data_IF_420356175768
#
_entry.id   IF_420356175768
#
_cell.length_a   1.000
_cell.length_b   1.000
_cell.length_c   1.000
_cell.angle_alpha   90.00
_cell.angle_beta   90.00
_cell.angle_gamma   90.00
#
_symmetry.space_group_name_H-M   'P 1'
#
loop_
_entity.id
_entity.type
_entity.pdbx_description
1 polymer ?
#
# COMPACT_ATOMS: atom_id res chain seq x y z
N UNK A 1 50.55 30.88 56.09
CA UNK A 1 50.25 30.37 54.71
C UNK A 1 49.09 29.72 54.54
N UNK A 2 48.03 30.20 54.05
CA UNK A 2 46.72 30.34 54.26
C UNK A 2 46.25 29.65 52.69
N UNK A 3 45.49 28.28 52.81
CA UNK A 3 45.23 27.76 51.45
C UNK A 3 43.91 27.69 51.17
N UNK A 4 44.09 28.76 49.56
CA UNK A 4 42.73 28.85 48.99
C UNK A 4 42.00 27.75 48.25
N UNK A 5 41.13 26.87 48.95
CA UNK A 5 40.15 26.17 48.01
C UNK A 5 39.47 27.06 46.66
N UNK A 6 39.54 26.71 45.62
CA UNK A 6 39.04 26.89 44.95
C UNK A 6 37.65 26.53 44.43
N UNK A 7 36.52 26.19 44.65
CA UNK A 7 35.43 25.57 44.47
C UNK A 7 34.72 25.86 42.95
N UNK A 8 35.21 24.65 42.02
CA UNK A 8 34.61 24.82 40.60
C UNK A 8 33.11 24.69 40.53
N UNK A 9 31.93 25.57 40.23
CA UNK A 9 30.85 25.11 40.02
C UNK A 9 30.49 24.77 38.68
N UNK A 10 30.80 23.73 38.67
CA UNK A 10 30.00 22.70 37.33
C UNK A 10 28.88 22.83 36.73
N UNK A 11 28.22 24.07 36.30
CA UNK A 11 27.41 24.32 35.51
C UNK A 11 26.76 23.59 34.29
N UNK A 12 26.01 22.61 34.12
CA UNK A 12 25.39 21.67 33.75
C UNK A 12 24.37 22.66 33.06
N UNK A 13 24.93 22.42 31.42
CA UNK A 13 24.16 23.19 30.57
C UNK A 13 23.27 22.14 29.73
N UNK A 14 22.27 21.97 30.54
CA UNK A 14 21.18 21.12 29.82
C UNK A 14 20.89 21.97 28.14
N UNK A 15 21.43 21.02 27.35
CA UNK A 15 21.07 21.35 25.71
C UNK A 15 19.64 21.77 25.68
N UNK A 16 18.87 22.43 25.30
CA UNK A 16 17.52 22.45 24.36
C UNK A 16 17.30 21.47 23.54
N UNK A 17 16.33 20.65 24.28
CA UNK A 17 15.37 19.72 23.48
C UNK A 17 15.43 20.55 21.89
N UNK A 18 16.17 20.09 20.91
CA UNK A 18 14.97 21.45 19.62
C UNK A 18 14.28 20.96 19.72
N UNK A 19 13.19 22.16 19.75
CA UNK A 19 11.85 22.25 19.52
C UNK A 19 11.72 21.17 18.26
N UNK A 20 11.05 20.39 18.06
CA UNK A 20 10.20 19.61 17.15
C UNK A 20 9.63 20.26 16.06
N UNK A 21 9.90 20.38 14.86
CA UNK A 21 9.09 21.65 13.86
C UNK A 21 8.09 20.65 13.53
N UNK A 22 6.81 20.91 14.25
CA UNK A 22 5.76 20.80 13.43
C UNK A 22 4.97 21.51 12.04
N UNK A 23 5.65 22.86 11.53
CA UNK A 23 5.39 23.74 10.55
C UNK A 23 4.06 22.65 9.61
N UNK A 24 5.15 21.74 8.86
CA UNK A 24 3.74 20.86 7.91
C UNK A 24 2.92 20.28 8.62
N UNK A 25 2.44 20.11 9.59
CA UNK A 25 1.18 19.16 10.41
C UNK A 25 0.56 20.40 10.52
N UNK A 26 0.72 21.46 11.17
CA UNK A 26 -0.12 22.66 11.28
C UNK A 26 -0.22 23.20 10.11
N UNK A 27 -0.03 23.37 8.86
CA UNK A 27 -0.29 23.74 7.63
C UNK A 27 -1.15 22.99 7.37
N UNK A 28 -0.99 21.09 6.90
CA UNK A 28 -1.86 20.07 6.78
C UNK A 28 -3.47 20.38 7.75
N UNK A 29 -3.31 20.79 9.10
CA UNK A 29 -4.28 20.99 9.65
C UNK A 29 -5.23 22.38 9.20
N UNK A 30 -4.33 23.54 8.80
CA UNK A 30 -4.93 24.95 8.47
C UNK A 30 -5.74 24.28 6.84
N UNK A 31 -5.18 23.75 6.13
CA UNK A 31 -5.50 23.28 4.53
C UNK A 31 -6.96 22.26 4.95
N UNK A 32 -7.07 20.90 5.44
CA UNK A 32 -8.06 20.63 6.24
C UNK A 32 -9.11 21.36 6.35
N UNK A 33 -8.71 22.62 7.86
CA UNK A 33 -10.01 23.19 7.91
C UNK A 33 -10.27 23.88 6.56
N UNK A 34 -10.08 24.82 6.33
CA UNK A 34 -9.74 25.77 5.03
C UNK A 34 -10.94 25.02 3.73
N UNK A 35 -10.60 24.06 3.17
CA UNK A 35 -11.07 23.20 2.30
C UNK A 35 -12.70 22.83 2.44
N UNK A 36 -12.29 21.51 3.83
CA UNK A 36 -13.62 21.40 4.09
C UNK A 36 -14.95 22.63 4.35
N UNK A 37 -14.34 23.73 5.10
CA UNK A 37 -15.29 24.81 4.82
C UNK A 37 -15.72 25.22 3.73
N UNK A 38 -14.87 25.20 2.82
CA UNK A 38 -14.74 25.84 2.11
C UNK A 38 -16.14 25.33 0.82
N UNK A 39 -16.04 23.78 1.15
CA UNK A 39 -16.73 22.95 0.43
C UNK A 39 -17.93 22.81 0.77
N UNK A 40 -18.12 23.42 2.42
CA UNK A 40 -19.50 23.21 3.29
C UNK A 40 -19.82 22.12 3.02
N UNK A 41 -19.94 20.96 3.00
CA UNK A 41 -20.67 19.73 2.16
C UNK A 41 -20.94 19.10 0.88
N UNK A 42 -20.74 20.60 0.07
CA UNK A 42 -21.35 20.44 -1.27
C UNK A 42 -21.07 18.92 -2.13
N UNK A 43 -19.85 19.05 -2.01
CA UNK A 43 -19.33 17.44 -2.71
C UNK A 43 -19.88 16.20 -2.70
N UNK A 44 -20.16 15.76 -0.74
CA UNK A 44 -20.76 14.55 -0.84
C UNK A 44 -22.29 14.77 -0.12
N UNK A 45 -22.50 16.00 0.07
CA UNK A 45 -23.80 16.26 0.95
C UNK A 45 -23.54 16.45 2.56
N UNK A 46 -22.34 16.01 2.93
CA UNK A 46 -22.06 15.73 4.52
C UNK A 46 -20.38 16.45 4.58
N UNK A 47 -20.21 16.83 5.56
CA UNK A 47 -19.11 17.58 5.84
C UNK A 47 -17.34 16.59 6.16
N UNK A 48 -16.63 16.77 5.17
CA UNK A 48 -15.49 16.64 5.44
C UNK A 48 -15.09 17.13 6.46
N UNK A 49 -15.15 17.65 7.09
CA UNK A 49 -14.54 18.04 8.53
C UNK A 49 -13.55 17.22 9.66
N UNK A 50 -13.05 17.42 10.29
CA UNK A 50 -12.67 16.38 11.43
C UNK A 50 -11.13 16.80 11.90
N UNK A 51 -11.12 16.01 13.18
CA UNK A 51 -9.92 15.75 14.14
C UNK A 51 -8.87 15.30 12.74
N UNK A 52 -7.39 15.76 12.87
CA UNK A 52 -6.39 15.30 12.10
C UNK A 52 -5.72 14.75 13.18
N UNK A 53 -4.75 13.62 12.97
CA UNK A 53 -3.81 13.22 13.40
C UNK A 53 -2.66 12.75 12.10
N UNK A 54 -1.08 13.43 12.80
CA UNK A 54 -0.25 12.66 12.03
C UNK A 54 0.97 11.96 12.66
N UNK A 55 1.02 10.92 12.62
CA UNK A 55 1.75 9.54 13.27
C UNK A 55 2.73 9.43 12.53
N UNK A 56 4.12 9.17 13.19
CA UNK A 56 5.38 8.80 13.12
C UNK A 56 5.18 7.16 12.77
N UNK A 57 5.52 6.05 11.88
CA UNK A 57 5.50 4.98 12.15
C UNK A 57 6.47 4.73 13.24
N UNK A 58 7.64 4.65 13.22
CA UNK A 58 8.69 4.59 13.77
C UNK A 58 8.79 4.45 15.30
N UNK A 59 8.70 5.65 15.70
CA UNK A 59 8.50 6.40 16.91
C UNK A 59 7.07 6.09 17.80
N UNK A 60 6.45 6.23 16.60
CA UNK A 60 5.07 6.39 17.47
C UNK A 60 4.17 7.84 17.82
N UNK A 61 5.27 8.79 17.80
CA UNK A 61 4.80 10.23 17.64
C UNK A 61 3.69 10.61 16.93
N UNK A 62 3.52 11.44 17.29
CA UNK A 62 1.61 11.39 17.50
C UNK A 62 1.66 13.48 17.17
N UNK A 63 1.38 13.99 16.20
CA UNK A 63 1.00 15.64 16.40
C UNK A 63 -1.02 15.26 16.15
N UNK A 64 -1.21 16.21 16.70
CA UNK A 64 -2.94 16.32 16.65
C UNK A 64 -3.63 17.36 16.83
N UNK A 65 -5.02 17.63 16.29
CA UNK A 65 -5.29 18.66 16.10
C UNK A 65 -6.17 19.28 17.18
N UNK A 66 -6.72 18.25 18.36
CA UNK A 66 -7.27 18.26 19.63
C UNK A 66 -6.90 17.12 20.67
N UNK A 67 -6.87 17.47 22.01
CA UNK A 67 -6.89 16.84 23.20
C UNK A 67 -7.64 15.02 22.58
N UNK A 68 -7.08 13.89 22.99
CA UNK A 68 -7.36 12.49 23.17
C UNK A 68 -8.61 12.90 24.27
N UNK A 69 -9.57 11.77 24.68
CA UNK A 69 -9.85 11.94 25.86
C UNK A 69 -9.72 11.01 27.44
N UNK A 70 -8.33 10.17 26.69
CA UNK A 70 -7.52 9.64 27.05
C UNK A 70 -6.55 10.51 28.37
N UNK A 71 -6.35 11.83 27.61
CA UNK A 71 -5.36 12.39 28.17
C UNK A 71 -3.64 11.90 27.46
N UNK A 72 -3.74 10.93 26.87
CA UNK A 72 -2.45 10.57 26.25
C UNK A 72 -1.44 12.00 25.69
N UNK A 73 -1.97 12.88 25.01
CA UNK A 73 -1.83 13.32 24.61
C UNK A 73 -1.32 15.21 25.17
N UNK A 74 -0.56 15.85 25.24
CA UNK A 74 -0.21 17.08 25.45
C UNK A 74 -0.07 18.14 24.44
N UNK A 75 -0.73 19.18 25.33
CA UNK A 75 -0.60 20.76 24.34
C UNK A 75 0.89 20.97 24.67
N UNK A 76 1.20 21.34 23.53
CA UNK A 76 2.64 22.23 22.77
C UNK A 76 2.50 23.55 22.90
N UNK A 77 3.76 24.18 23.23
CA UNK A 77 3.86 25.60 23.41
C UNK A 77 3.81 26.41 21.92
N UNK A 78 3.90 25.82 20.70
CA UNK A 78 3.66 26.03 19.21
C UNK A 78 2.10 26.01 18.93
N UNK A 79 1.67 25.39 19.69
CA UNK A 79 -0.23 24.58 19.16
C UNK A 79 -0.14 23.64 19.16
N UNK A 80 -1.19 22.77 18.99
CA UNK A 80 -1.31 21.35 18.89
C UNK A 80 -1.00 20.32 19.96
N UNK A 81 -1.42 19.50 19.89
CA UNK A 81 -1.29 17.99 20.47
C UNK A 81 -0.22 16.96 20.48
N UNK A 82 0.69 17.00 21.46
CA UNK A 82 1.61 15.63 20.94
C UNK A 82 1.63 14.70 21.98
N UNK A 83 1.91 13.32 21.87
CA UNK A 83 1.80 12.20 22.69
C UNK A 83 2.74 10.96 22.25
N UNK A 84 2.93 10.15 22.25
CA UNK A 84 3.44 8.67 21.71
C UNK A 84 2.00 7.63 21.73
N UNK A 85 1.44 7.09 20.38
CA UNK A 85 0.42 6.44 20.65
C UNK A 85 0.65 5.18 20.85
N UNK A 86 -0.02 4.17 21.93
CA UNK A 86 -0.17 3.18 22.73
C UNK A 86 0.25 2.00 21.61
N UNK A 87 0.77 0.90 21.75
CA UNK A 87 1.58 -0.22 20.78
C UNK A 87 -0.08 -1.33 20.55
N UNK A 88 -1.26 -0.84 20.67
CA UNK A 88 -2.33 -1.49 20.11
C UNK A 88 -2.93 -0.90 19.65
N UNK A 89 -2.77 0.71 19.30
CA UNK A 89 -3.42 1.35 18.22
C UNK A 89 -3.06 1.52 16.98
N UNK A 90 -3.30 0.92 15.87
CA UNK A 90 -3.21 0.81 14.48
C UNK A 90 -2.47 2.23 13.80
N UNK A 91 -1.45 2.55 12.96
CA UNK A 91 -1.22 2.90 12.43
C UNK A 91 -0.83 2.86 11.19
N UNK A 92 -1.74 3.90 10.05
CA UNK A 92 -2.44 3.61 9.07
C UNK A 92 -2.99 5.40 8.27
N UNK A 93 -2.47 5.41 7.17
CA UNK A 93 -3.37 6.34 6.21
C UNK A 93 -5.09 5.83 6.46
N UNK A 94 -5.81 6.39 7.20
CA UNK A 94 -7.06 6.28 7.04
C UNK A 94 -8.06 6.60 8.52
N UNK A 95 -9.08 6.44 8.55
CA UNK A 95 -9.87 6.54 10.12
C UNK A 95 -9.84 5.54 10.89
N UNK A 96 -9.05 6.31 12.38
CA UNK A 96 -9.07 5.64 13.19
C UNK A 96 -9.98 5.86 14.94
N UNK A 97 -10.02 5.14 14.80
CA UNK A 97 -10.91 5.28 16.66
C UNK A 97 -10.01 5.33 17.40
N UNK A 98 -9.92 6.48 18.12
CA UNK A 98 -8.50 6.24 19.48
C UNK A 98 -9.15 7.53 20.42
N UNK A 99 -8.63 6.92 21.90
CA UNK A 99 -9.03 7.99 22.77
C UNK A 99 -10.58 8.64 22.88
N UNK A 100 -11.46 8.10 22.42
CA UNK A 100 -12.96 8.57 22.53
C UNK A 100 -13.21 9.61 21.39
N UNK A 101 -11.64 9.60 20.58
CA UNK A 101 -11.80 10.22 18.74
C UNK A 101 -12.21 10.05 17.76
N UNK A 102 -12.53 10.38 16.87
CA UNK A 102 -12.46 9.82 15.58
C UNK A 102 -11.51 10.78 14.48
N UNK A 103 -10.59 10.33 14.56
CA UNK A 103 -9.29 10.99 13.78
C UNK A 103 -9.46 10.40 11.95
N UNK A 104 -9.04 11.68 11.54
CA UNK A 104 -8.53 11.41 10.49
C UNK A 104 -7.02 10.93 10.43
N UNK A 105 -6.23 9.94 10.32
CA UNK A 105 -4.86 9.43 10.39
C UNK A 105 -3.95 9.25 9.46
N UNK A 106 -2.70 10.41 9.34
CA UNK A 106 -2.12 10.35 7.85
C UNK A 106 -0.65 9.54 8.93
N UNK A 107 -0.14 9.08 8.14
CA UNK A 107 1.25 8.12 8.75
C UNK A 107 2.45 9.57 7.79
N UNK A 108 3.33 10.05 8.95
CA UNK A 108 4.34 10.78 8.75
C UNK A 108 5.69 9.81 7.87
N UNK A 109 6.55 10.67 7.32
CA UNK A 109 6.58 12.24 6.79
C UNK A 109 4.94 12.59 6.03
N UNK A 110 4.78 14.00 6.12
CA UNK A 110 4.02 14.56 5.52
C UNK A 110 4.65 15.05 3.93
N UNK A 111 3.90 14.83 2.91
CA UNK A 111 4.40 15.38 1.31
C UNK A 111 5.12 17.14 1.71
N UNK A 112 6.07 17.55 1.32
CA UNK A 112 6.66 18.52 1.55
C UNK A 112 6.09 19.64 0.14
N UNK A 113 5.71 19.16 -0.39
CA UNK A 113 4.71 19.37 -1.53
C UNK A 113 3.58 19.89 -1.20
N UNK A 114 2.84 21.13 -1.36
CA UNK A 114 1.44 22.01 -0.86
C UNK A 114 0.23 21.14 -1.16
N UNK A 115 0.43 20.64 -2.29
CA UNK A 115 -0.94 20.30 -3.42
C UNK A 115 -0.81 18.81 -3.02
N UNK A 116 0.44 18.00 -3.02
CA UNK A 116 0.07 16.70 -2.90
C UNK A 116 -0.04 16.57 -1.40
N UNK A 117 0.35 17.41 -0.31
CA UNK A 117 0.12 17.21 1.34
C UNK A 117 -1.78 17.68 1.24
N UNK A 118 -2.09 18.50 0.63
CA UNK A 118 -3.37 19.03 0.84
C UNK A 118 -4.78 17.50 0.04
N UNK A 119 -3.81 16.97 -0.96
CA UNK A 119 -4.51 15.94 -1.64
C UNK A 119 -4.67 14.79 -0.79
N UNK A 120 -3.46 14.24 -0.17
CA UNK A 120 -3.67 13.61 1.01
C UNK A 120 -4.38 13.79 1.68
N UNK A 121 -4.20 14.99 2.83
CA UNK A 121 -5.29 15.29 3.79
C UNK A 121 -6.52 14.88 3.41
N UNK A 122 -7.28 15.31 1.93
CA UNK A 122 -8.54 15.23 1.81
C UNK A 122 -9.22 14.18 1.43
N UNK A 123 -7.58 12.81 1.03
CA UNK A 123 -8.11 11.64 0.32
C UNK A 123 -8.72 10.86 1.81
N UNK A 124 -8.04 11.20 3.25
CA UNK A 124 -8.40 10.38 4.36
C UNK A 124 -9.28 11.13 5.39
N UNK A 125 -9.69 12.54 4.82
CA UNK A 125 -10.58 13.42 5.16
C UNK A 125 -12.29 12.46 4.59
N UNK A 126 -12.13 12.05 3.52
CA UNK A 126 -13.33 11.35 2.89
C UNK A 126 -13.43 9.23 3.10
N UNK A 127 -12.23 9.38 3.86
CA UNK A 127 -12.38 7.98 4.51
C UNK A 127 -12.92 7.79 6.06
N UNK A 128 -13.24 9.24 6.14
CA UNK A 128 -13.60 9.23 7.69
C UNK A 128 -15.56 9.49 6.99
N UNK A 129 -15.91 10.03 6.37
CA UNK A 129 -17.03 10.23 5.70
C UNK A 129 -17.60 8.85 5.28
N UNK A 130 -16.58 7.83 4.81
CA UNK A 130 -17.46 7.05 3.33
C UNK A 130 -18.24 5.89 4.16
N UNK A 131 -18.02 5.63 5.46
CA UNK A 131 -19.26 4.89 6.28
C UNK A 131 -20.91 5.32 6.34
N UNK A 132 -20.24 6.65 6.46
CA UNK A 132 -21.88 7.45 6.24
C UNK A 132 -22.64 7.41 5.12
N UNK A 133 -21.97 7.72 4.15
CA UNK A 133 -22.41 7.12 2.93
C UNK A 133 -22.66 6.22 2.34
N UNK A 134 -23.15 4.46 3.28
CA UNK A 134 -22.94 3.29 2.80
C UNK A 134 -22.37 2.97 2.15
N UNK A 135 -20.95 3.66 1.95
CA UNK A 135 -19.95 2.70 1.30
C UNK A 135 -19.06 1.88 1.97
N UNK A 136 -19.20 0.71 2.23
CA UNK A 136 -18.27 0.35 2.50
C UNK A 136 -16.35 -0.10 2.78
N UNK A 137 -15.84 0.26 3.71
CA UNK A 137 -14.38 0.19 3.13
C UNK A 137 -14.17 -1.54 2.52
N UNK A 138 -12.93 -1.26 2.17
CA UNK A 138 -12.95 -2.99 1.06
C UNK A 138 -11.37 -2.26 0.64
N UNK A 139 -10.86 -3.90 1.14
CA UNK A 139 -9.20 -4.18 1.48
C UNK A 139 -9.20 -5.44 0.23
N UNK A 140 -9.62 -5.48 -0.86
CA UNK A 140 -9.73 -6.29 -2.23
C UNK A 140 -8.07 -6.09 -2.88
N UNK A 141 -8.08 -7.10 -3.35
CA UNK A 141 -6.65 -7.62 -4.04
C UNK A 141 -7.37 -7.78 -5.79
N UNK A 142 -6.86 -6.75 -6.67
CA UNK A 142 -7.57 -7.38 -8.23
C UNK A 142 -6.24 -8.00 -8.90
N UNK A 143 -6.32 -9.52 -8.38
CA UNK A 143 -5.01 -10.01 -8.68
C UNK A 143 -5.30 -10.15 -10.17
N UNK A 144 -6.00 -9.96 -10.90
CA UNK A 144 -6.22 -10.09 -12.55
C UNK A 144 -5.01 -9.22 -13.26
N UNK A 145 -4.86 -8.04 -11.95
CA UNK A 145 -3.77 -6.93 -13.07
C UNK A 145 -2.71 -7.76 -12.65
N UNK A 146 -2.24 -8.52 -12.16
CA UNK A 146 -0.98 -9.32 -11.90
C UNK A 146 -0.34 -10.04 -12.94
N UNK A 147 -0.99 -9.94 -14.24
CA UNK A 147 -1.49 -10.84 -15.57
C UNK A 147 -1.02 -10.05 -16.52
N UNK A 148 -0.31 -10.88 -17.07
CA UNK A 148 0.03 -9.53 -18.71
C UNK A 148 -0.99 -9.06 -19.51
N UNK A 149 -2.39 -9.47 -19.68
CA UNK A 149 -3.36 -8.77 -20.06
C UNK A 149 -3.88 -8.05 -19.29
N UNK A 150 -3.77 -8.07 -17.79
CA UNK A 150 -4.61 -7.01 -17.30
C UNK A 150 -3.86 -5.86 -17.09
N UNK A 151 -2.25 -6.13 -16.83
CA UNK A 151 -1.83 -4.96 -16.78
C UNK A 151 -1.65 -4.45 -18.19
N UNK A 152 -1.77 -4.81 -19.46
CA UNK A 152 -1.80 -4.20 -20.48
C UNK A 152 -2.68 -3.30 -20.72
N UNK A 153 -3.96 -3.76 -20.54
CA UNK A 153 -5.47 -3.19 -20.76
C UNK A 153 -5.32 -2.05 -19.74
N UNK A 154 -5.00 -2.51 -18.63
CA UNK A 154 -4.74 -0.74 -17.17
C UNK A 154 -3.81 0.00 -18.18
N UNK A 155 -2.55 -0.10 -18.23
CA UNK A 155 -1.78 0.92 -18.77
C UNK A 155 -2.51 1.47 -19.70
N UNK A 156 -2.99 0.82 -21.12
CA UNK A 156 -4.16 1.22 -22.17
C UNK A 156 -5.07 2.46 -21.63
N UNK A 157 -5.79 2.23 -20.14
CA UNK A 157 -7.02 2.38 -19.65
C UNK A 157 -6.47 4.24 -19.10
N UNK A 158 -5.14 4.10 -18.45
CA UNK A 158 -4.53 5.13 -17.97
C UNK A 158 -3.49 6.08 -18.80
N UNK A 159 -3.36 5.45 -19.54
CA UNK A 159 -2.65 6.31 -20.79
C UNK A 159 -3.45 7.19 -21.63
N UNK A 160 -5.13 6.70 -21.39
CA UNK A 160 -6.15 6.96 -22.62
C UNK A 160 -7.00 8.38 -21.55
N UNK A 161 -6.72 8.25 -19.84
CA UNK A 161 -7.07 9.07 -19.09
C UNK A 161 -6.65 10.08 -19.60
N UNK A 162 -5.36 10.13 -18.71
CA UNK A 162 -4.08 10.64 -18.63
C UNK A 162 -4.55 11.92 -20.26
N UNK A 163 -4.51 11.34 -21.75
CA UNK A 163 -4.78 11.92 -22.45
C UNK A 163 -5.90 12.75 -22.44
N UNK A 164 -7.27 12.41 -21.71
CA UNK A 164 -8.74 12.97 -21.42
C UNK A 164 -8.41 14.12 -20.69
N UNK A 165 -7.32 13.74 -19.41
CA UNK A 165 -7.22 14.67 -18.61
C UNK A 165 -6.64 16.28 -19.27
N UNK A 166 -5.56 16.18 -20.23
CA UNK A 166 -5.25 17.24 -20.82
C UNK A 166 -5.58 17.67 -22.01
N UNK A 167 -7.06 17.17 -22.42
CA UNK A 167 -7.20 17.79 -23.62
C UNK A 167 -8.34 18.10 -22.99
N UNK A 168 -9.53 18.89 -24.04
CA UNK A 168 -10.81 19.39 -23.98
C UNK A 168 -11.90 18.99 -25.13
N UNK A 169 -13.22 19.15 -24.85
CA UNK A 169 -14.35 19.01 -25.57
C UNK A 169 -14.36 17.42 -26.27
N UNK A 170 -14.23 17.61 -27.32
CA UNK A 170 -14.40 16.37 -28.19
C UNK A 170 -13.35 15.18 -28.09
N UNK A 171 -12.20 15.90 -27.96
CA UNK A 171 -10.92 15.00 -27.96
C UNK A 171 -10.91 14.23 -26.56
N UNK A 172 -11.25 15.20 -25.60
CA UNK A 172 -11.21 14.82 -24.04
C UNK A 172 -12.29 13.81 -23.81
N UNK A 173 -13.52 13.70 -24.69
CA UNK A 173 -14.88 12.90 -25.39
C UNK A 173 -14.40 11.31 -25.44
N UNK A 174 -13.38 11.69 -26.26
CA UNK A 174 -13.15 10.48 -27.52
C UNK A 174 -11.99 9.49 -26.69
N UNK A 175 -11.33 10.46 -25.77
CA UNK A 175 -9.81 9.57 -25.00
C UNK A 175 -10.62 8.77 -23.64
N UNK A 176 -11.85 9.74 -23.10
CA UNK A 176 -12.52 8.74 -21.91
C UNK A 176 -13.53 7.42 -22.55
N UNK A 177 -13.85 7.75 -23.62
CA UNK A 177 -14.61 6.40 -24.63
C UNK A 177 -13.54 5.10 -24.84
N UNK A 178 -11.89 5.60 -25.15
CA UNK A 178 -11.38 4.90 -25.29
C UNK A 178 -10.70 4.29 -23.63
N UNK A 179 -10.85 5.12 -23.05
CA UNK A 179 -10.19 4.79 -21.65
C UNK A 179 -11.54 3.31 -21.10
N UNK A 180 -12.55 4.04 -21.31
CA UNK A 180 -13.91 3.05 -20.69
C UNK A 180 -13.65 1.68 -22.00
N UNK A 181 -13.61 1.51 -23.01
CA UNK A 181 -13.21 0.08 -23.92
C UNK A 181 -12.10 -0.31 -23.58
N UNK A 182 -10.92 0.11 -22.90
CA UNK A 182 -9.90 -0.36 -22.25
C UNK A 182 -10.21 -1.50 -20.89
N UNK A 183 -11.02 -0.73 -20.46
CA UNK A 183 -11.58 -1.31 -18.63
C UNK A 183 -12.11 -1.91 -19.67
N UNK A 184 -13.71 -2.05 -20.25
CA UNK A 184 -14.35 -3.02 -20.31
C UNK A 184 -14.00 -4.38 -20.96
N UNK A 185 -13.26 -4.06 -21.91
CA UNK A 185 -12.37 -5.42 -22.41
C UNK A 185 -11.87 -6.26 -21.19
N UNK A 186 -11.10 -5.66 -20.46
CA UNK A 186 -10.32 -6.04 -19.15
C UNK A 186 -11.11 -6.93 -18.38
N UNK A 187 -12.54 -5.77 -18.36
CA UNK A 187 -13.87 -6.71 -17.35
C UNK A 187 -14.42 -8.13 -18.10
N UNK A 188 -14.30 -7.63 -19.32
CA UNK A 188 -14.74 -9.29 -19.62
C UNK A 188 -13.60 -10.28 -19.93
N UNK A 189 -12.58 -10.07 -19.91
CA UNK A 189 -11.59 -10.89 -19.95
C UNK A 189 -11.19 -11.85 -18.26
N UNK A 190 -11.67 -11.56 -17.36
CA UNK A 190 -11.46 -11.77 -16.10
C UNK A 190 -12.68 -11.85 -15.28
N UNK A 191 -13.38 -13.20 -14.50
CA UNK A 191 -14.50 -13.26 -13.70
C UNK A 191 -14.89 -12.03 -13.02
N UNK A 192 -13.99 -11.93 -12.17
CA UNK A 192 -13.90 -11.66 -10.72
C UNK A 192 -13.48 -10.23 -11.06
N UNK A 193 -13.11 -9.75 -11.85
CA UNK A 193 -12.40 -8.14 -11.85
C UNK A 193 -13.82 -6.70 -12.05
N UNK A 194 -14.91 -7.18 -12.46
CA UNK A 194 -15.90 -5.91 -11.87
C UNK A 194 -15.98 -6.00 -10.58
N UNK A 195 -16.39 -6.96 -9.59
CA UNK A 195 -16.78 -6.76 -8.46
C UNK A 195 -15.52 -6.31 -7.61
N UNK A 196 -14.13 -6.80 -7.85
CA UNK A 196 -12.90 -6.10 -7.17
C UNK A 196 -12.47 -5.08 -8.02
N UNK A 197 -12.81 -4.61 -9.09
CA UNK A 197 -12.21 -3.01 -9.45
C UNK A 197 -13.55 -1.89 -8.86
N UNK A 198 -14.72 -2.25 -8.77
CA UNK A 198 -15.74 -1.68 -8.34
C UNK A 198 -15.57 -1.67 -6.67
N UNK A 199 -14.96 -2.31 -5.89
CA UNK A 199 -14.58 -2.37 -4.63
C UNK A 199 -14.32 -0.86 -4.36
N UNK A 200 -12.86 -1.48 -5.07
CA UNK A 200 -11.58 -0.44 -5.13
C UNK A 200 -11.71 0.61 -5.42
N UNK A 201 -12.29 1.14 -6.46
CA UNK A 201 -12.83 1.89 -7.19
C UNK A 201 -14.14 2.86 -6.32
N UNK A 202 -14.96 2.51 -5.66
CA UNK A 202 -15.49 3.12 -4.25
C UNK A 202 -14.61 3.30 -3.07
N UNK A 203 -13.56 2.71 -3.00
CA UNK A 203 -12.84 2.61 -1.55
C UNK A 203 -11.94 3.53 -1.58
N UNK A 204 -10.66 3.68 -2.94
CA UNK A 204 -9.33 4.65 -2.99
C UNK A 204 -10.20 5.48 -3.97
N UNK A 205 -10.80 5.02 -5.52
CA UNK A 205 -10.99 5.59 -6.11
C UNK A 205 -11.88 7.47 -5.79
N UNK A 206 -12.47 6.76 -5.27
CA UNK A 206 -13.51 7.69 -5.01
C UNK A 206 -12.88 9.07 -3.26
N UNK A 207 -12.03 7.98 -2.82
CA UNK A 207 -11.33 9.17 -2.23
C UNK A 207 -10.03 9.85 -2.38
N UNK A 208 -9.66 9.31 -3.36
CA UNK A 208 -8.76 10.02 -4.25
C UNK A 208 -9.18 11.40 -5.21
N UNK A 209 -10.44 10.75 -5.90
CA UNK A 209 -10.85 12.27 -6.49
C UNK A 209 -11.30 12.96 -5.62
N UNK A 210 -12.05 12.87 -4.44
CA UNK A 210 -11.99 13.83 -3.43
C UNK A 210 -10.60 14.70 -2.86
N UNK A 211 -10.04 14.10 -2.70
CA UNK A 211 -8.32 14.42 -2.69
C UNK A 211 -8.13 15.46 -3.99
N UNK A 212 -7.70 15.01 -4.88
CA UNK A 212 -7.59 15.79 -5.97
C UNK A 212 -8.22 16.52 -6.38
N UNK A 213 -9.49 16.72 -6.24
CA UNK A 213 -11.18 17.71 -6.62
C UNK A 213 -11.16 18.83 -5.55
N UNK A 214 -10.40 18.78 -3.70
CA UNK A 214 -10.49 19.52 -3.52
C UNK A 214 -9.26 20.60 -2.91
N UNK A 215 -8.36 19.46 -3.12
CA UNK A 215 -6.79 19.28 -2.51
C UNK A 215 -6.06 20.35 -3.99
N UNK A 216 -6.36 19.62 -5.02
CA UNK A 216 -5.28 20.62 -6.30
C UNK A 216 -6.21 21.66 -6.77
N UNK A 217 -7.91 22.10 -6.67
CA UNK A 217 -8.42 22.66 -7.28
C UNK A 217 -8.51 23.13 -8.59
N UNK A 218 -8.49 24.10 -9.22
CA UNK A 218 -7.95 24.35 -10.73
C UNK A 218 -7.33 23.47 -11.48
N UNK A 219 -6.01 23.38 -10.64
CA UNK A 219 -5.02 22.32 -11.42
C UNK A 219 -5.54 20.53 -11.41
N UNK A 220 -6.72 20.25 -10.89
CA UNK A 220 -7.19 18.79 -10.65
C UNK A 220 -7.12 18.18 -11.80
N UNK A 221 -6.82 18.57 -12.79
CA UNK A 221 -6.67 17.77 -14.64
C UNK A 221 -5.39 17.66 -14.85
N UNK A 222 -4.66 18.39 -14.40
CA UNK A 222 -3.20 18.33 -14.27
C UNK A 222 -2.41 17.18 -13.48
N UNK A 223 -3.26 17.34 -12.17
CA UNK A 223 -2.83 16.61 -11.11
C UNK A 223 -2.78 15.19 -11.15
N UNK A 224 -4.18 15.10 -11.91
CA UNK A 224 -4.91 13.64 -12.21
C UNK A 224 -3.88 13.14 -13.53
N UNK A 225 -3.66 14.10 -14.39
CA UNK A 225 -2.41 13.46 -15.81
C UNK A 225 -1.45 13.50 -15.13
N UNK A 226 -0.90 13.88 -14.28
CA UNK A 226 1.14 13.07 -13.98
C UNK A 226 0.74 11.97 -13.01
N UNK A 227 -0.43 11.89 -11.93
CA UNK A 227 -0.49 10.77 -11.69
C UNK A 227 -0.72 9.50 -12.02
N UNK A 228 -1.40 9.39 -13.12
CA UNK A 228 -1.72 8.47 -14.67
C UNK A 228 -0.37 8.00 -14.75
N UNK A 229 0.29 8.97 -15.46
CA UNK A 229 1.32 8.68 -16.37
C UNK A 229 2.59 8.20 -15.29
N UNK A 230 3.13 8.75 -14.06
CA UNK A 230 3.20 8.10 -12.74
C UNK A 230 3.23 6.83 -12.22
N UNK A 231 1.59 6.52 -12.85
CA UNK A 231 0.91 4.91 -11.96
C UNK A 231 1.51 4.32 -13.64
N UNK A 232 1.56 4.89 -14.89
CA UNK A 232 1.73 3.86 -16.24
C UNK A 232 3.14 2.82 -16.06
N UNK A 233 4.20 2.77 -15.10
CA UNK A 233 5.38 2.35 -14.92
C UNK A 233 5.20 1.61 -13.29
N UNK A 234 4.31 2.14 -12.65
CA UNK A 234 3.74 1.16 -11.15
C UNK A 234 4.10 -0.62 -11.51
N UNK A 235 4.77 -0.87 -10.49
CA UNK A 235 5.15 -2.27 -10.67
C UNK A 235 4.03 -3.24 -9.71
N UNK A 236 3.02 -2.62 -8.97
CA UNK A 236 1.99 -3.22 -8.79
C UNK A 236 0.28 -2.67 -8.75
N UNK A 237 -0.16 -2.65 -10.06
CA UNK A 237 -1.84 -2.37 -9.38
C UNK A 237 -2.69 -2.68 -9.15
N UNK A 238 -2.46 -4.09 -8.71
CA UNK A 238 -3.66 -4.82 -7.86
C UNK A 238 -4.54 -4.11 -6.95
N UNK A 239 -3.73 -3.36 -6.15
CA UNK A 239 -3.85 -2.17 -4.90
C UNK A 239 -4.27 -0.79 -4.81
N UNK A 240 -3.29 -0.64 -6.38
CA UNK A 240 -2.72 0.69 -6.28
C UNK A 240 -3.56 1.79 -7.15
N UNK A 241 -3.88 1.20 -8.69
CA UNK A 241 -4.22 1.90 -9.68
C UNK A 241 -5.42 2.62 -9.73
N UNK A 242 -6.84 2.68 -8.47
CA UNK A 242 -7.68 3.56 -8.48
C UNK A 242 -7.51 4.48 -7.61
N UNK A 243 -5.80 5.11 -7.05
CA UNK A 243 -5.58 5.99 -6.79
C UNK A 243 -4.80 6.99 -7.67
N UNK A 244 -4.95 6.31 -8.81
CA UNK A 244 -4.66 7.05 -10.32
C UNK A 244 -6.01 7.35 -11.14
N UNK A 245 -6.96 6.19 -11.44
CA UNK A 245 -7.80 6.52 -12.24
C UNK A 245 -8.77 6.84 -11.72
N UNK A 246 -8.95 6.96 -10.06
CA UNK A 246 -10.54 7.43 -9.45
C UNK A 246 -10.62 9.12 -9.88
N UNK A 247 -9.47 10.01 -9.24
CA UNK A 247 -9.55 11.30 -9.64
C UNK A 247 -9.82 11.75 -11.42
N UNK A 248 -9.28 10.90 -12.09
CA UNK A 248 -9.93 11.20 -13.72
C UNK A 248 -11.21 11.01 -13.71
N UNK A 249 -11.77 9.26 -13.22
CA UNK A 249 -13.03 9.22 -13.15
C UNK A 249 -14.03 10.22 -13.02
N UNK A 250 -13.77 10.69 -11.66
CA UNK A 250 -14.25 11.70 -11.02
C UNK A 250 -15.19 12.94 -11.74
N UNK A 251 -13.45 13.33 -12.21
CA UNK A 251 -13.73 14.67 -13.24
C UNK A 251 -14.58 14.40 -14.05
N UNK A 252 -14.47 13.45 -14.84
CA UNK A 252 -15.28 13.23 -16.17
C UNK A 252 -16.65 13.07 -15.92
N UNK A 253 -17.00 12.30 -14.45
CA UNK A 253 -18.29 12.75 -13.96
C UNK A 253 -19.08 13.51 -13.77
N UNK A 254 -18.13 14.50 -12.90
CA UNK A 254 -18.34 16.00 -12.71
C UNK A 254 -18.78 16.75 -13.55
N UNK A 255 -18.06 16.25 -15.12
CA UNK A 255 -18.39 16.86 -16.93
C UNK A 255 -19.64 16.32 -17.48
N UNK A 256 -19.95 15.01 -17.44
CA UNK A 256 -20.52 14.23 -18.23
C UNK A 256 -22.04 13.23 -17.63
N UNK A 257 -21.95 13.43 -16.51
CA UNK A 257 -22.61 12.54 -15.50
C UNK A 257 -23.89 13.32 -14.48
N UNK A 258 -24.06 14.10 -14.60
CA UNK A 258 -25.24 15.02 -13.36
C UNK A 258 -25.44 14.15 -13.02
N UNK A 259 -25.65 14.25 -11.04
CA UNK A 259 -25.91 13.91 -10.54
C UNK A 259 -25.56 12.26 -10.01
N UNK A 260 -24.52 11.52 -10.70
CA UNK A 260 -23.92 10.36 -10.43
C UNK A 260 -23.46 9.77 -8.69
N UNK A 261 -23.38 11.03 -8.02
CA UNK A 261 -22.95 10.72 -6.60
C UNK A 261 -24.16 9.85 -5.80
N UNK A 262 -25.90 10.07 -6.23
CA UNK A 262 -27.44 9.38 -5.87
C UNK A 262 -26.66 7.67 -6.08
N UNK A 263 -25.52 7.34 -7.15
CA UNK A 263 -26.05 5.55 -7.91
C UNK A 263 -24.74 4.85 -7.34
N UNK A 264 -23.91 5.78 -6.13
CA UNK A 264 -22.76 4.58 -6.22
C UNK A 264 -22.68 3.17 -5.29
N UNK A 265 -23.62 3.43 -4.55
CA UNK A 265 -23.94 2.06 -3.95
C UNK A 265 -24.38 1.14 -4.83
N UNK A 266 -24.63 1.04 -6.15
CA UNK A 266 -25.26 0.15 -6.52
C UNK A 266 -23.88 0.02 -7.98
N UNK A 267 -23.39 0.90 -8.68
CA UNK A 267 -23.03 1.28 -9.68
C UNK A 267 -21.40 1.28 -9.64
N UNK A 268 -20.28 1.20 -10.29
CA UNK A 268 -18.92 1.47 -10.16
C UNK A 268 -18.92 3.08 -10.57
N UNK A 269 -17.73 3.61 -9.91
CA UNK A 269 -17.91 5.04 -10.65
C UNK A 269 -17.68 5.22 -12.45
N UNK A 270 -17.14 4.32 -12.82
CA UNK A 270 -16.44 4.13 -13.87
C UNK A 270 -18.02 3.77 -14.95
N UNK A 271 -18.43 2.97 -14.36
CA UNK A 271 -19.71 2.55 -15.00
C UNK A 271 -20.79 3.73 -15.32
N UNK A 272 -20.61 4.23 -14.24
CA UNK A 272 -21.61 5.47 -14.69
C UNK A 272 -21.24 6.15 -15.69
N UNK A 273 -20.09 5.99 -16.73
CA UNK A 273 -19.97 7.12 -17.69
C UNK A 273 -20.53 6.35 -18.97
N UNK A 274 -20.83 4.74 -18.72
CA UNK A 274 -20.58 3.83 -19.90
C UNK A 274 -21.58 4.57 -20.91
N UNK A 275 -23.00 4.81 -20.36
CA UNK A 275 -24.32 5.36 -21.14
C UNK A 275 -23.75 7.26 -21.63
N UNK A 276 -23.17 7.84 -20.55
CA UNK A 276 -23.21 9.33 -21.01
C UNK A 276 -21.74 9.51 -22.42
N UNK A 277 -21.15 8.66 -22.47
CA UNK A 277 -19.75 8.49 -23.03
C UNK A 277 -20.39 7.59 -24.55
N UNK A 278 -21.98 7.15 -24.25
CA UNK A 278 -21.71 6.20 -25.57
C UNK A 278 -20.90 4.74 -25.68
N UNK A 279 -19.65 4.45 -23.90
CA UNK A 279 -18.92 3.41 -24.26
C UNK A 279 -19.63 1.94 -24.96
N UNK A 280 -18.84 1.42 -25.65
CA UNK A 280 -19.03 -0.02 -25.76
C UNK A 280 -17.91 -1.24 -25.47
N UNK A 281 -18.28 -2.57 -25.90
CA UNK A 281 -17.16 -3.79 -25.80
C UNK A 281 -16.58 -3.35 -27.35
N UNK A 282 -15.52 -3.32 -27.51
CA UNK A 282 -14.98 -3.24 -28.81
C UNK A 282 -14.89 -4.77 -29.08
N UNK A 283 -14.75 -5.02 -30.79
CA UNK A 283 -14.11 -6.11 -31.19
C UNK A 283 -12.65 -6.50 -31.06
N UNK A 284 -11.84 -7.32 -31.05
CA UNK A 284 -10.61 -6.90 -30.96
C UNK A 284 -10.06 -6.42 -31.90
N UNK A 285 -10.32 -6.24 -33.31
CA UNK A 285 -9.58 -5.08 -34.12
C UNK A 285 -9.81 -3.83 -34.09
N UNK A 286 -10.81 -3.31 -33.28
CA UNK A 286 -11.04 -1.55 -32.99
C UNK A 286 -10.54 -1.84 -31.75
N UNK A 287 -10.25 -2.58 -30.93
CA UNK A 287 -9.35 -2.55 -29.67
C UNK A 287 -8.01 -2.08 -30.17
N UNK A 288 -7.44 -3.06 -30.66
CA UNK A 288 -6.18 -3.01 -31.24
C UNK A 288 -6.12 -1.89 -31.66
N UNK A 289 -6.69 -1.03 -32.87
CA UNK A 289 -6.45 0.21 -33.57
C UNK A 289 -6.47 1.23 -32.55
N UNK A 290 -7.37 1.45 -31.42
CA UNK A 290 -7.38 2.04 -30.60
C UNK A 290 -6.18 2.22 -29.46
N UNK A 291 -5.59 1.08 -29.07
CA UNK A 291 -4.26 0.48 -28.59
C UNK A 291 -3.19 1.25 -29.17
N UNK A 292 -3.63 1.23 -30.60
CA UNK A 292 -2.29 2.26 -31.59
C UNK A 292 -2.10 3.21 -31.22
N UNK A 293 -2.93 3.81 -30.82
CA UNK A 293 -2.64 5.68 -30.30
C UNK A 293 -2.20 6.00 -28.82
N UNK A 294 -2.19 4.82 -28.25
CA UNK A 294 -1.46 4.80 -26.62
C UNK A 294 -0.42 4.11 -26.26
N UNK A 295 0.09 4.02 -27.30
CA UNK A 295 1.42 2.87 -27.53
C UNK A 295 1.76 1.75 -27.21
N UNK A 296 0.20 0.84 -27.60
CA UNK A 296 0.09 -0.49 -27.45
C UNK A 296 1.13 -1.42 -27.87
N UNK A 297 1.52 -1.58 -29.05
CA UNK A 297 2.79 -1.91 -29.28
C UNK A 297 3.45 -2.04 -28.44
N UNK A 298 4.41 -0.93 -27.84
CA UNK A 298 5.56 -1.06 -26.71
C UNK A 298 4.66 -1.58 -25.20
N UNK A 299 3.72 -0.83 -24.71
CA UNK A 299 3.54 -1.93 -23.98
C UNK A 299 3.09 -3.17 -23.82
N UNK A 300 2.61 -3.74 -24.95
CA UNK A 300 2.95 -5.19 -25.01
C UNK A 300 4.45 -6.02 -25.00
N UNK A 301 5.08 -4.99 -25.80
CA UNK A 301 6.67 -5.85 -25.42
C UNK A 301 6.94 -5.28 -24.10
N UNK A 302 7.04 -4.67 -23.39
CA UNK A 302 6.87 -4.58 -21.77
C UNK A 302 6.38 -5.44 -21.17
N UNK A 303 5.27 -5.83 -21.13
CA UNK A 303 4.43 -6.53 -20.54
C UNK A 303 4.74 -8.07 -20.64
N UNK A 304 5.39 -8.08 -22.11
CA UNK A 304 5.17 -9.56 -22.10
C UNK A 304 7.17 -9.77 -21.75
N UNK A 305 7.82 -9.05 -21.77
CA UNK A 305 9.04 -9.02 -21.17
C UNK A 305 9.17 -9.08 -19.68
N UNK A 306 8.35 -8.24 -18.49
CA UNK A 306 7.96 -8.21 -17.48
C UNK A 306 7.60 -9.84 -16.62
N UNK A 307 6.16 -10.07 -17.53
CA UNK A 307 6.38 -11.77 -17.53
C UNK A 307 7.24 -12.72 -17.56
N UNK A 308 7.94 -12.94 -18.77
CA UNK A 308 9.33 -13.30 -18.91
C UNK A 308 10.18 -13.38 -17.58
N UNK A 309 10.49 -12.33 -17.31
CA UNK A 309 11.15 -12.14 -16.15
C UNK A 309 10.78 -12.39 -15.01
N UNK A 310 9.20 -12.03 -14.46
CA UNK A 310 8.87 -13.33 -13.43
C UNK A 310 8.15 -14.54 -13.85
N UNK A 311 8.22 -15.48 -14.96
CA UNK A 311 8.01 -16.67 -14.71
C UNK A 311 9.93 -17.19 -14.84
N UNK A 312 10.85 -16.59 -15.11
CA UNK A 312 12.18 -17.15 -14.85
C UNK A 312 12.62 -17.10 -13.60
N UNK A 313 12.03 -16.06 -12.44
CA UNK A 313 11.82 -15.44 -11.13
C UNK A 313 11.37 -16.77 -10.25
N UNK A 314 10.44 -17.17 -10.93
CA UNK A 314 9.53 -18.20 -10.34
C UNK A 314 9.87 -19.72 -10.08
N UNK A 315 10.47 -19.60 -11.58
CA UNK A 315 11.06 -21.09 -11.76
C UNK A 315 12.97 -21.40 -10.73
N UNK A 316 13.30 -20.25 -10.87
CA UNK A 316 14.68 -20.32 -9.92
C UNK A 316 14.23 -20.41 -8.87
N UNK A 317 13.50 -19.60 -7.89
CA UNK A 317 12.85 -20.14 -6.34
C UNK A 317 12.46 -21.25 -6.22
N UNK A 318 11.42 -21.90 -6.92
CA UNK A 318 11.43 -23.09 -7.15
C UNK A 318 12.05 -24.22 -7.06
N UNK A 319 13.26 -24.15 -7.93
CA UNK A 319 14.50 -24.63 -8.31
C UNK A 319 15.30 -24.73 -6.85
N UNK A 320 15.52 -23.72 -6.16
CA UNK A 320 16.53 -23.20 -4.93
C UNK A 320 16.11 -23.66 -3.77
N UNK A 321 14.26 -23.88 -3.84
CA UNK A 321 13.82 -23.76 -2.44
C UNK A 321 12.74 -25.64 -2.40
N UNK A 322 12.56 -25.79 -3.87
CA UNK A 322 11.49 -27.00 -3.51
C UNK A 322 12.09 -28.13 -4.27
N UNK A 323 12.72 -27.47 -5.28
CA UNK A 323 13.55 -29.08 -6.25
C UNK A 323 15.08 -29.60 -5.73
N UNK A 324 15.59 -27.95 -5.23
CA UNK A 324 17.22 -28.87 -4.76
C UNK A 324 17.50 -28.99 -3.30
N UNK A 325 18.58 -29.20 -3.25
CA UNK A 325 18.86 -30.38 -1.49
C UNK A 325 18.64 -28.52 -0.87
N UNK A 326 18.17 -28.95 0.30
CA UNK A 326 17.25 -27.86 1.14
C UNK A 326 17.29 -27.73 2.73
N UNK A 327 17.27 -27.24 3.56
CA UNK A 327 16.67 -27.56 4.68
C UNK A 327 15.37 -26.72 5.56
N UNK A 328 14.58 -27.82 5.76
CA UNK A 328 12.92 -28.14 6.29
C UNK A 328 13.14 -27.07 7.71
N UNK A 329 12.76 -26.55 8.52
CA UNK A 329 12.02 -25.67 9.19
C UNK A 329 10.90 -26.22 9.66
N UNK A 330 10.54 -26.98 10.78
CA UNK A 330 8.86 -27.35 10.84
C UNK A 330 8.59 -26.03 11.69
N UNK A 331 6.96 -25.51 11.47
CA UNK A 331 6.58 -23.98 12.36
C UNK A 331 5.23 -24.71 12.73
N UNK A 332 5.57 -24.28 14.14
CA UNK A 332 4.41 -24.55 15.72
C UNK A 332 4.03 -23.30 16.03
N UNK A 333 4.94 -22.53 16.17
CA UNK A 333 4.74 -21.68 16.85
C UNK A 333 5.15 -20.22 16.83
N UNK A 334 5.47 -20.42 15.48
CA UNK A 334 6.40 -19.19 14.85
C UNK A 334 6.08 -17.89 15.10
N UNK A 335 7.13 -17.19 15.40
CA UNK A 335 7.48 -15.42 15.65
C UNK A 335 8.09 -14.88 14.14
N UNK A 336 7.62 -13.97 13.38
CA UNK A 336 8.59 -13.68 11.97
C UNK A 336 8.54 -12.09 12.06
N UNK A 337 9.58 -11.91 11.72
CA UNK A 337 9.61 -10.24 11.32
C UNK A 337 10.25 -10.00 9.70
N UNK A 338 9.42 -9.45 8.80
CA UNK A 338 9.89 -9.83 7.52
C UNK A 338 9.63 -8.18 6.69
N UNK A 339 10.21 -8.06 5.58
CA UNK A 339 9.21 -6.74 4.84
C UNK A 339 8.21 -7.08 4.15
N UNK A 340 7.12 -6.64 4.24
CA UNK A 340 5.83 -7.05 3.22
C UNK A 340 6.23 -6.77 1.87
N UNK A 341 6.98 -5.61 1.33
CA UNK A 341 6.78 -4.79 0.16
C UNK A 341 7.79 -6.58 -0.85
N UNK A 342 8.53 -7.49 0.18
CA UNK A 342 9.80 -8.23 -0.28
C UNK A 342 9.40 -9.48 -0.24
N UNK A 343 7.89 -9.90 -0.82
CA UNK A 343 7.14 -10.97 -0.69
C UNK A 343 6.75 -11.97 -1.95
N UNK A 344 7.33 -12.88 -2.60
CA UNK A 344 6.78 -13.19 -3.69
C UNK A 344 5.91 -14.69 -3.63
N UNK A 345 4.73 -14.35 -4.19
CA UNK A 345 4.04 -15.96 -3.59
C UNK A 345 4.49 -16.88 -5.10
N UNK A 346 4.69 -17.85 -4.59
CA UNK A 346 5.12 -19.20 -5.38
C UNK A 346 3.61 -19.63 -5.61
N UNK A 347 2.98 -20.56 -6.59
CA UNK A 347 1.89 -20.92 -6.94
C UNK A 347 2.18 -22.42 -6.31
N UNK A 348 1.16 -22.63 -5.52
CA UNK A 348 0.89 -24.42 -4.90
C UNK A 348 2.52 -24.67 -4.45
N UNK A 349 3.19 -23.70 -3.67
CA UNK A 349 3.87 -24.06 -2.83
C UNK A 349 4.36 -23.15 -1.37
N UNK A 350 4.04 -21.56 -1.84
CA UNK A 350 3.69 -20.31 -0.75
C UNK A 350 4.66 -19.41 -1.10
N UNK A 351 5.00 -18.76 -0.03
CA UNK A 351 5.67 -17.61 -0.26
C UNK A 351 6.98 -17.11 0.13
N UNK A 352 8.04 -16.93 -0.39
CA UNK A 352 9.37 -16.52 -0.53
C UNK A 352 9.59 -14.96 0.36
N UNK A 353 9.67 -15.02 1.13
CA UNK A 353 10.01 -14.00 1.86
C UNK A 353 11.71 -13.13 1.62
N UNK A 354 12.14 -12.43 1.12
CA UNK A 354 13.74 -12.15 1.10
C UNK A 354 14.19 -11.84 1.92
N UNK A 355 13.73 -10.88 3.01
CA UNK A 355 14.46 -10.71 4.16
C UNK A 355 13.18 -11.28 5.28
N UNK A 356 13.69 -12.18 5.92
CA UNK A 356 13.07 -13.04 7.36
C UNK A 356 13.71 -12.84 8.24
N UNK A 357 13.59 -12.48 9.36
CA UNK A 357 13.39 -13.11 10.91
C UNK A 357 12.35 -13.88 11.73
N UNK A 358 12.98 -15.38 11.71
CA UNK A 358 11.68 -16.50 12.39
C UNK A 358 12.12 -17.09 13.41
N UNK A 359 11.75 -16.82 14.45
CA UNK A 359 11.69 -17.52 15.67
C UNK A 359 10.86 -18.87 15.87
N UNK A 360 11.37 -19.89 16.13
CA UNK A 360 10.39 -21.09 16.70
C UNK A 360 10.86 -21.98 17.79
N UNK A 361 10.47 -23.02 18.62
CA UNK A 361 10.74 -23.96 19.56
C UNK A 361 12.35 -24.48 18.96
N UNK A 362 12.43 -24.50 17.57
CA UNK A 362 13.84 -24.92 17.32
C UNK A 362 15.13 -24.10 17.15
N UNK A 363 14.75 -22.72 17.45
CA UNK A 363 15.80 -21.55 17.53
C UNK A 363 15.06 -19.79 16.78
N UNK A 364 16.08 -19.81 16.33
CA UNK A 364 16.17 -18.33 15.46
C UNK A 364 16.92 -18.42 13.82
N UNK A 365 16.05 -18.60 13.23
CA UNK A 365 16.37 -18.48 11.48
C UNK A 365 16.81 -16.69 11.00
N UNK A 366 17.48 -16.34 10.32
CA UNK A 366 17.98 -15.20 9.93
C UNK A 366 18.06 -15.41 8.60
N UNK A 367 17.48 -14.65 7.56
CA UNK A 367 17.71 -14.69 6.43
C UNK A 367 17.36 -13.53 5.12
N UNK A 368 18.32 -12.95 4.46
CA UNK A 368 18.98 -12.19 3.71
C UNK A 368 19.03 -12.16 2.25
N UNK A 369 18.72 -13.53 2.11
CA UNK A 369 18.36 -14.03 0.70
C UNK A 369 17.44 -15.33 0.28
N UNK A 370 16.50 -14.66 1.05
CA UNK A 370 15.00 -15.39 0.82
C UNK A 370 14.87 -16.93 1.64
N UNK A 371 13.77 -17.46 2.13
CA UNK A 371 13.44 -18.59 3.21
C UNK A 371 11.67 -18.63 2.46
N UNK A 372 11.25 -19.90 1.86
CA UNK A 372 10.32 -19.74 1.52
C UNK A 372 9.30 -20.19 2.78
N UNK A 373 8.18 -20.32 3.06
CA UNK A 373 7.26 -20.02 3.56
C UNK A 373 6.13 -20.62 3.29
N UNK A 374 5.57 -22.33 3.87
CA UNK A 374 4.80 -22.83 3.04
C UNK A 374 3.23 -22.62 3.24
N UNK A 375 2.57 -23.20 2.11
CA UNK A 375 0.86 -22.66 2.56
C UNK A 375 0.57 -23.32 3.10
N UNK A 376 -0.23 -22.12 4.45
CA UNK A 376 -0.84 -22.75 5.66
C UNK A 376 0.54 -22.89 6.82
N UNK A 377 1.47 -22.04 6.62
CA UNK A 377 2.67 -21.98 7.27
C UNK A 377 3.25 -23.41 8.39
N UNK A 378 2.93 -24.26 7.80
CA UNK A 378 3.89 -25.47 8.34
C UNK A 378 4.95 -25.92 7.78
N UNK A 379 5.87 -25.09 7.31
CA UNK A 379 7.18 -25.32 7.32
C UNK A 379 8.10 -24.13 6.54
N UNK A 380 9.09 -23.50 7.34
CA UNK A 380 9.98 -22.64 5.92
C UNK A 380 10.99 -23.67 5.72
N UNK A 381 11.70 -23.04 4.60
CA UNK A 381 12.48 -23.88 3.76
C UNK A 381 13.70 -22.72 3.22
N UNK A 382 14.86 -23.18 3.55
CA UNK A 382 15.94 -22.11 3.17
C UNK A 382 16.81 -23.16 1.93
N UNK A 383 17.92 -22.20 1.17
CA UNK A 383 18.35 -23.74 0.56
C UNK A 383 19.37 -24.41 1.34
N UNK A 384 20.40 -25.30 0.74
CA UNK A 384 21.38 -25.76 1.22
C UNK A 384 22.15 -25.51 2.21
N UNK A 385 21.99 -25.94 3.64
CA UNK A 385 24.00 -25.46 4.70
C UNK A 385 25.03 -25.92 3.89
N UNK A 386 25.66 -24.93 4.09
CA UNK A 386 27.13 -25.27 4.20
C UNK A 386 27.76 -26.50 4.84
N UNK A 387 28.98 -26.63 5.21
CA UNK A 387 29.45 -27.45 6.16
C UNK A 387 29.24 -27.25 7.69
N UNK A 388 28.40 -27.82 8.38
CA UNK A 388 28.37 -27.55 9.55
C UNK A 388 26.62 -27.65 10.14
N UNK A 389 25.49 -27.16 8.82
CA UNK A 389 24.39 -27.51 8.87
C UNK A 389 23.30 -26.36 9.66
N UNK A 390 24.47 -25.22 9.75
CA UNK A 390 23.75 -24.23 10.54
C UNK A 390 23.65 -22.52 9.93
N UNK A 391 23.85 -22.59 8.74
CA UNK A 391 24.41 -21.59 7.75
C UNK A 391 24.19 -21.90 6.44
N UNK A 392 23.93 -20.73 5.21
CA UNK A 392 24.21 -21.01 4.06
C UNK A 392 24.16 -20.16 3.18
N UNK A 393 23.77 -19.45 2.06
CA UNK A 393 23.82 -18.74 1.36
C UNK A 393 22.92 -17.77 1.62
N UNK A 394 23.23 -16.61 2.42
CA UNK A 394 22.27 -16.08 2.46
C UNK A 394 21.03 -15.87 3.51
N UNK A 395 21.16 -16.85 4.48
CA UNK A 395 20.95 -17.31 5.76
C UNK A 395 21.88 -17.82 6.88
N UNK A 396 21.71 -17.52 8.15
CA UNK A 396 21.98 -18.37 9.15
C UNK A 396 21.15 -18.85 10.40
N UNK A 397 21.24 -19.92 10.95
CA UNK A 397 20.22 -20.60 11.84
C UNK A 397 21.32 -20.55 13.34
N UNK A 398 20.25 -20.29 14.08
CA UNK A 398 21.00 -20.29 15.56
C UNK A 398 20.45 -21.39 16.38
N UNK A 399 20.40 -22.81 16.87
CA UNK A 399 19.41 -23.50 16.98
C UNK A 399 19.14 -23.88 18.65
N UNK A 400 18.04 -23.58 19.08
CA UNK A 400 17.98 -23.98 20.73
C UNK A 400 18.37 -25.06 21.13
N UNK A 401 19.05 -25.11 22.47
CA UNK A 401 19.77 -26.43 23.02
C UNK A 401 19.03 -27.58 22.56
N UNK A 402 19.40 -28.64 22.69
CA UNK A 402 18.38 -29.91 22.49
C UNK A 402 18.16 -29.81 21.35
N UNK A 403 18.50 -29.44 19.79
CA UNK A 403 17.72 -29.49 18.62
C UNK A 403 19.03 -29.58 17.91
N UNK A 404 18.94 -30.25 17.01
CA UNK A 404 20.05 -30.22 15.91
C UNK A 404 19.41 -29.99 14.48
N UNK A 405 20.77 -30.42 13.14
CA UNK A 405 20.02 -30.54 11.85
C UNK A 405 20.19 -31.61 11.42
N UNK A 406 19.61 -32.95 10.81
CA UNK A 406 19.38 -33.85 10.66
C UNK A 406 20.77 -34.32 9.55
N UNK A 407 21.14 -35.21 8.75
CA UNK A 407 21.40 -35.99 7.65
C UNK A 407 20.44 -35.30 6.60
N UNK A 408 21.16 -35.31 5.45
CA UNK A 408 20.36 -35.16 4.24
C UNK A 408 19.76 -36.20 3.98
N UNK A 409 18.54 -36.49 3.48
CA UNK A 409 17.79 -37.31 3.04
C UNK A 409 17.96 -37.93 1.42
N UNK A 410 17.20 -38.75 0.91
CA UNK A 410 17.68 -39.35 -0.35
C UNK A 410 17.40 -37.93 -1.39
N UNK A 411 16.87 -36.91 -1.15
CA UNK A 411 16.47 -36.06 -1.93
C UNK A 411 17.02 -35.00 -1.85
N UNK A 412 17.86 -35.12 -0.66
CA UNK A 412 19.26 -33.81 -0.22
C UNK A 412 17.94 -32.67 0.63
N UNK A 413 17.64 -33.54 1.35
CA UNK A 413 16.70 -32.78 2.13
C UNK A 413 17.02 -32.65 3.84
N UNK A 414 17.49 -31.60 4.31
CA UNK A 414 17.54 -31.52 5.91
C UNK A 414 16.51 -30.94 6.66
N UNK A 415 16.13 -31.35 7.89
CA UNK A 415 15.48 -31.09 8.79
C UNK A 415 15.95 -30.55 10.21
N UNK A 416 15.37 -29.82 11.30
CA UNK A 416 15.76 -29.83 11.94
C UNK A 416 14.81 -30.69 13.00
N UNK A 417 15.81 -31.39 14.34
CA UNK A 417 14.70 -32.15 15.48
C UNK A 417 15.54 -32.14 16.44
N UNK A 418 14.59 -32.50 17.02
CA UNK A 418 14.80 -32.70 18.98
C UNK A 418 16.08 -33.85 19.01
N UNK A 419 16.90 -33.81 19.82
CA UNK A 419 18.21 -34.50 20.31
C UNK A 419 16.98 -35.47 21.35
N UNK A 420 16.94 -36.66 21.46
CA UNK A 420 16.83 -37.58 22.26
C UNK A 420 17.03 -37.31 23.54
N UNK A 421 16.54 -37.03 24.74
CA UNK A 421 17.54 -37.06 25.96
C UNK A 421 18.47 -38.11 26.29
N UNK A 422 19.79 -37.67 26.82
CA UNK A 422 20.68 -39.49 27.14
C UNK A 422 19.86 -40.43 27.73
N UNK A 423 19.83 -41.78 26.85
CA UNK A 423 19.08 -43.01 28.02
C UNK A 423 19.86 -42.98 29.26
N UNK A 424 19.19 -42.94 30.07
CA UNK A 424 18.85 -42.98 31.65
C UNK A 424 19.61 -44.76 31.95
N UNK A 425 21.43 -44.41 32.14
CA UNK A 425 21.99 -45.78 32.09
C UNK A 425 21.32 -46.42 33.23
N UNK A 426 21.34 -47.68 33.30
CA UNK A 426 20.71 -48.43 34.39
C UNK A 426 22.11 -49.00 34.99
#
# INVERSE_FOLDING_TARGET
MRALIAFACLMLFASPAAAQDYARQTAAAADLQRLCREDAGRLWSASLCGPLIVVDPISRQAWATQRDNGGVLSLTSSGGWVGALPTGVPIANTTVNWGGVRWIMIVGPLPEDASARRVLVMHEAWHRLQQSLGLPMSNVNAAHLETERGRYLMRLELRALATAMLSSGRARRNAARDALAFRLARLASFADARAQEAALDRNEGLASYTGVKLGAGDDAHLFAARTLNDYDRHEAFARAYAYASGPAYGLLLDEYAQGWRQNLATLAPADLLIGPLQAEVLTTRRLQRRAERFGGAQIAAEERERERAHRQLIATLRARFAEGPRLELPLGNAQFEFDPERVTPIPGLGSVYRSLVLRDRWGELRASDGALISEGFVSATVSAPAAGGVHGPGWSLTLAPGYRVSAPDSAGVMRTEAVPPPAAGH
#
